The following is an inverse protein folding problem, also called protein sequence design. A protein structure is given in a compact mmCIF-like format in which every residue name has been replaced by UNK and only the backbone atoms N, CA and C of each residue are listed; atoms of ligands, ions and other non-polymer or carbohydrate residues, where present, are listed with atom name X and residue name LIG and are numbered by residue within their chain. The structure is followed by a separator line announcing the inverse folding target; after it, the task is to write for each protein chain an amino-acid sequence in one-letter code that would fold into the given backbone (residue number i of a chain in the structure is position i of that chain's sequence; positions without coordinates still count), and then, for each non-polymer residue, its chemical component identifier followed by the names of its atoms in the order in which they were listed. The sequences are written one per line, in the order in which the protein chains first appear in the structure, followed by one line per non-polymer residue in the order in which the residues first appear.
data_IF_998070671370
#
_entry.id   IF_998070671370
#
_cell.length_a   1.000
_cell.length_b   1.000
_cell.length_c   1.000
_cell.angle_alpha   90.00
_cell.angle_beta   90.00
_cell.angle_gamma   90.00
#
_symmetry.space_group_name_H-M   'P 1'
#
loop_
_entity.id
_entity.type
_entity.pdbx_description
1 polymer ?
#
# COMPACT_ATOMS: atom_id res chain seq x y z
N UNK A 1 -20.05 -6.39 -32.85
CA UNK A 1 -19.79 -6.84 -31.50
C UNK A 1 -18.43 -6.48 -30.92
N UNK A 2 -18.04 -4.74 -30.79
CA UNK A 2 -16.75 -4.85 -29.88
C UNK A 2 -16.66 -4.98 -28.82
N UNK A 3 -15.61 -5.98 -28.29
CA UNK A 3 -15.15 -5.91 -26.93
C UNK A 3 -14.66 -5.27 -26.38
N UNK A 4 -15.43 -4.34 -25.66
CA UNK A 4 -14.73 -2.80 -25.08
C UNK A 4 -13.66 -3.82 -23.73
N UNK A 5 -12.66 -3.51 -24.29
CA UNK A 5 -11.48 -4.32 -23.23
C UNK A 5 -11.39 -3.18 -22.73
N UNK A 6 -11.88 -3.14 -20.97
CA UNK A 6 -11.41 -2.35 -20.20
C UNK A 6 -10.08 -2.48 -19.93
N UNK A 7 -9.34 -1.38 -20.15
CA UNK A 7 -7.79 -1.28 -20.21
C UNK A 7 -7.69 -1.91 -18.52
N UNK A 8 -6.33 -2.78 -18.71
CA UNK A 8 -5.98 -3.32 -17.56
C UNK A 8 -5.14 -2.66 -16.68
N UNK A 9 -4.85 -1.52 -17.71
CA UNK A 9 -4.04 -0.53 -16.70
C UNK A 9 -5.17 0.52 -15.66
N UNK A 10 -6.59 0.79 -16.24
CA UNK A 10 -7.19 1.17 -15.20
C UNK A 10 -7.10 0.41 -13.97
N UNK A 11 -7.11 -0.78 -13.26
CA UNK A 11 -7.17 -1.63 -12.79
C UNK A 11 -6.43 -1.84 -11.72
N UNK A 12 -5.18 -1.33 -12.74
CA UNK A 12 -3.68 -1.46 -11.76
C UNK A 12 -3.39 0.19 -11.39
N UNK A 13 -3.63 0.75 -12.15
CA UNK A 13 -3.78 1.98 -11.49
C UNK A 13 -4.50 2.56 -10.00
N UNK A 14 -5.72 2.16 -9.79
CA UNK A 14 -6.75 2.30 -9.10
C UNK A 14 -6.75 1.14 -7.72
N UNK A 15 -5.61 -0.26 -7.73
CA UNK A 15 -5.53 -0.72 -6.88
C UNK A 15 -3.82 -0.03 -6.11
N UNK A 16 -2.97 0.64 -6.61
CA UNK A 16 -2.13 1.26 -6.46
C UNK A 16 -2.53 2.25 -5.45
N UNK A 17 -3.56 2.88 -6.30
CA UNK A 17 -3.99 4.29 -5.34
C UNK A 17 -4.66 4.04 -4.12
N UNK A 18 -5.76 2.92 -4.06
CA UNK A 18 -5.64 2.46 -2.44
C UNK A 18 -5.00 2.06 -1.84
N UNK A 19 -3.87 1.14 -2.17
CA UNK A 19 -2.62 1.00 -1.47
C UNK A 19 -2.17 2.34 -1.00
N UNK A 20 -1.99 3.19 -1.93
CA UNK A 20 -0.98 4.29 -1.49
C UNK A 20 -2.08 5.23 -0.46
N UNK A 21 -2.87 5.55 -0.42
CA UNK A 21 -3.71 6.02 0.44
C UNK A 21 -4.04 5.23 1.92
N UNK A 22 -4.22 3.49 1.69
CA UNK A 22 -3.94 3.27 3.28
C UNK A 22 -2.83 2.96 4.07
N UNK A 23 -2.14 2.83 2.94
CA UNK A 23 -0.85 2.66 3.47
C UNK A 23 -0.54 4.27 4.14
N UNK A 24 -0.43 5.30 3.69
CA UNK A 24 -0.20 6.95 4.43
C UNK A 24 -1.54 6.94 5.50
N UNK A 25 -3.18 6.50 5.72
CA UNK A 25 -3.11 6.48 6.74
C UNK A 25 -2.60 5.32 7.97
N UNK A 26 -2.50 4.37 7.39
CA UNK A 26 -1.81 3.36 8.17
C UNK A 26 -0.74 3.70 9.32
N UNK A 27 0.32 4.43 8.35
CA UNK A 27 1.41 5.60 9.06
C UNK A 27 0.65 6.64 9.94
N UNK A 28 -0.13 7.35 9.44
CA UNK A 28 -0.49 8.05 10.65
C UNK A 28 -1.11 7.80 11.32
N UNK A 29 -2.16 6.45 11.41
CA UNK A 29 -2.75 5.62 12.40
C UNK A 29 -1.77 4.78 13.42
N UNK A 30 -0.50 4.53 13.00
CA UNK A 30 0.60 4.06 13.95
C UNK A 30 1.05 5.17 14.51
N UNK A 31 1.57 6.44 13.83
CA UNK A 31 2.37 7.19 14.46
C UNK A 31 1.17 8.03 15.97
N UNK A 32 -0.31 7.85 15.63
CA UNK A 32 -1.29 8.19 16.80
C UNK A 32 -0.66 7.11 18.18
N UNK A 33 -0.77 5.89 17.61
CA UNK A 33 -0.76 5.04 18.97
C UNK A 33 0.75 4.86 19.17
N UNK A 34 2.15 5.65 18.57
CA UNK A 34 3.10 5.72 18.82
C UNK A 34 3.29 6.70 20.23
N UNK A 35 2.42 7.84 20.06
CA UNK A 35 2.03 8.87 20.74
C UNK A 35 3.21 10.19 20.09
N UNK A 36 3.74 9.81 18.58
CA UNK A 36 3.90 10.60 17.83
C UNK A 36 2.96 12.12 17.14
N UNK A 37 3.57 12.60 15.94
CA UNK A 37 2.70 13.96 15.83
C UNK A 37 2.38 12.73 14.40
N UNK A 38 0.93 13.06 13.93
CA UNK A 38 0.22 12.15 12.76
C UNK A 38 0.89 12.57 11.86
N UNK A 39 1.30 14.00 11.33
CA UNK A 39 2.36 13.79 10.28
C UNK A 39 3.46 13.74 9.97
N UNK A 40 3.92 13.27 10.97
CA UNK A 40 5.27 12.25 10.24
C UNK A 40 4.98 11.01 9.93
N UNK A 41 4.38 10.35 10.49
CA UNK A 41 4.25 9.19 10.11
C UNK A 41 3.45 8.69 8.91
N UNK A 42 2.55 9.95 8.75
CA UNK A 42 1.81 10.19 7.10
C UNK A 42 2.82 10.69 5.94
N UNK A 43 3.42 11.41 6.05
CA UNK A 43 4.79 12.11 5.39
C UNK A 43 5.80 11.00 5.26
N UNK A 44 6.20 10.28 6.54
CA UNK A 44 7.20 8.96 6.19
C UNK A 44 6.38 7.61 5.29
N UNK A 45 5.39 7.74 5.51
CA UNK A 45 4.87 6.67 4.56
C UNK A 45 4.62 6.73 3.05
N UNK A 46 3.89 8.50 3.26
CA UNK A 46 3.70 8.66 1.37
C UNK A 46 5.09 8.74 0.89
N UNK A 47 6.26 9.61 1.27
CA UNK A 47 7.46 9.51 1.04
C UNK A 47 7.80 7.83 0.31
N UNK A 48 8.01 7.01 1.16
CA UNK A 48 8.06 5.75 1.04
C UNK A 48 7.48 4.89 -0.08
N UNK A 49 6.06 5.44 -0.55
CA UNK A 49 5.74 4.72 -1.28
C UNK A 49 5.69 5.24 -2.84
N UNK A 50 6.35 6.40 -3.14
CA UNK A 50 6.66 6.62 -3.73
C UNK A 50 8.25 6.41 -4.22
N UNK A 51 9.20 6.14 -3.53
CA UNK A 51 10.27 5.48 -3.24
C UNK A 51 9.54 3.85 -4.21
N UNK A 52 8.63 3.35 -3.84
CA UNK A 52 8.33 1.81 -3.97
C UNK A 52 8.05 1.84 -5.12
N UNK A 53 6.79 2.58 -5.52
CA UNK A 53 6.27 3.26 -6.99
C UNK A 53 7.70 2.95 -8.14
N UNK A 54 8.72 4.20 -7.63
CA UNK A 54 9.71 4.29 -8.25
C UNK A 54 10.84 3.36 -8.30
N UNK A 55 10.97 2.14 -7.61
CA UNK A 55 11.59 0.88 -7.70
C UNK A 55 10.83 0.25 -9.10
N UNK A 56 9.52 -0.05 -8.70
CA UNK A 56 8.79 -0.90 -9.67
C UNK A 56 8.92 -0.28 -11.03
N UNK A 57 8.87 1.13 -11.12
CA UNK A 57 8.89 1.73 -12.06
C UNK A 57 10.52 1.69 -13.17
N UNK A 58 11.28 1.25 -12.39
CA UNK A 58 13.08 1.20 -12.75
C UNK A 58 12.70 -0.60 -13.10
N UNK A 59 11.91 -1.39 -13.38
CA UNK A 59 11.87 -2.98 -13.45
C UNK A 59 11.89 -3.59 -12.37
N UNK A 60 12.25 -3.34 -10.51
CA UNK A 60 12.86 -4.15 -9.67
C UNK A 60 11.33 -4.79 -9.14
N UNK A 61 12.15 -6.01 -8.89
CA UNK A 61 11.04 -7.20 -8.23
C UNK A 61 10.32 -6.53 -7.07
N UNK A 62 9.17 -7.28 -6.92
CA UNK A 62 7.92 -6.72 -5.74
C UNK A 62 8.42 -6.77 -4.11
N UNK A 63 9.61 -7.64 -4.93
CA UNK A 63 10.30 -7.62 -3.06
C UNK A 63 11.20 -6.35 -2.88
N UNK A 64 11.76 -6.33 -3.92
CA UNK A 64 12.50 -5.17 -3.72
C UNK A 64 12.66 -3.97 -3.56
N UNK A 65 10.89 -3.43 -4.43
CA UNK A 65 9.83 -2.81 -3.59
C UNK A 65 9.81 -2.72 -2.61
N UNK A 66 9.01 -3.61 -2.14
CA UNK A 66 8.25 -3.47 -0.60
C UNK A 66 9.71 -3.35 0.56
N UNK A 67 10.96 -4.13 0.61
CA UNK A 67 11.94 -4.02 1.13
C UNK A 67 12.71 -2.28 1.04
N UNK A 68 12.78 -2.14 -0.13
CA UNK A 68 12.58 -0.04 -0.56
C UNK A 68 12.32 0.54 0.08
N UNK A 69 10.57 0.57 0.24
CA UNK A 69 9.60 1.06 1.08
C UNK A 69 9.66 0.70 2.54
N UNK A 70 10.44 0.13 3.02
CA UNK A 70 10.42 0.02 4.50
C UNK A 70 12.06 0.48 4.80
N UNK A 71 12.69 0.37 4.05
CA UNK A 71 14.12 1.18 4.49
C UNK A 71 13.80 2.44 4.18
N UNK A 72 13.42 3.11 3.17
CA UNK A 72 12.67 4.74 3.06
C UNK A 72 11.85 5.15 4.24
N UNK A 73 10.82 4.16 4.63
CA UNK A 73 10.08 4.82 5.78
C UNK A 73 11.22 5.10 7.44
N UNK A 74 11.88 4.39 7.53
CA UNK A 74 13.23 4.06 8.62
C UNK A 74 13.65 4.94 8.36
N UNK A 75 14.09 5.83 7.30
CA UNK A 75 15.01 6.83 7.12
C UNK A 75 14.39 8.29 7.36
N UNK A 76 13.36 8.34 6.50
CA UNK A 76 12.49 9.16 7.08
C UNK A 76 11.61 9.45 8.56
N UNK A 77 11.64 8.80 9.03
CA UNK A 77 11.32 8.57 10.43
C UNK A 77 12.61 8.97 11.36
N UNK A 78 13.28 8.54 11.03
CA UNK A 78 15.13 8.85 11.21
C UNK A 78 15.07 10.36 11.16
N UNK A 79 14.64 10.84 9.81
CA UNK A 79 15.18 12.40 9.74
C UNK A 79 13.75 13.03 10.42
N UNK A 80 12.76 12.87 10.46
CA UNK A 80 11.60 13.44 11.83
C UNK A 80 12.25 13.57 12.99
N UNK A 81 12.96 12.23 13.78
CA UNK A 81 13.68 12.58 15.01
C UNK A 81 13.08 11.55 15.89
N UNK A 82 11.87 10.41 14.91
CA UNK A 82 11.34 9.59 15.79
C UNK A 82 12.15 8.78 16.49
N UNK A 83 12.01 8.05 17.69
CA UNK A 83 12.37 7.23 18.51
C UNK A 83 12.21 5.89 17.36
N UNK A 84 13.14 4.65 17.83
CA UNK A 84 13.31 3.58 17.17
C UNK A 84 11.75 2.61 17.46
N UNK A 85 11.10 3.28 18.62
CA UNK A 85 10.03 1.84 19.02
C UNK A 85 8.94 3.12 17.98
N UNK A 86 8.37 4.08 17.57
CA UNK A 86 7.33 5.27 17.03
C UNK A 86 7.59 4.57 15.62
N UNK A 87 8.69 4.52 15.05
CA UNK A 87 9.46 4.14 13.86
C UNK A 87 8.67 2.77 13.68
N UNK A 88 8.97 2.06 14.48
CA UNK A 88 8.37 0.58 14.35
C UNK A 88 7.18 0.56 14.43
N UNK A 89 6.29 1.10 15.35
CA UNK A 89 4.91 0.81 15.54
C UNK A 89 4.26 1.75 13.75
N UNK A 90 4.73 2.48 13.55
CA UNK A 90 4.52 3.26 12.29
C UNK A 90 4.60 2.45 10.72
N UNK A 91 5.55 1.97 11.03
CA UNK A 91 5.82 0.92 9.90
C UNK A 91 5.15 -0.08 10.00
N UNK A 92 4.85 -1.04 10.76
CA UNK A 92 4.33 -1.99 11.54
C UNK A 92 3.00 -1.89 10.98
N UNK A 93 2.37 -0.85 11.30
CA UNK A 93 0.64 -0.35 10.97
C UNK A 93 0.39 -0.06 9.72
N UNK A 94 1.29 0.86 9.67
CA UNK A 94 1.14 1.06 7.32
C UNK A 94 0.94 -0.15 6.85
N UNK A 95 2.03 -1.23 7.56
CA UNK A 95 1.93 -2.53 6.44
C UNK A 95 0.87 -3.49 6.65
N UNK A 96 0.37 -3.96 7.55
CA UNK A 96 -0.93 -4.61 8.67
C UNK A 96 -2.07 -3.61 7.57
N UNK A 97 -2.10 -2.37 7.45
CA UNK A 97 -3.36 -1.94 7.08
C UNK A 97 -3.19 -2.42 5.45
N UNK A 98 -2.38 -2.28 5.17
CA UNK A 98 -2.16 -2.38 3.84
C UNK A 98 -2.12 -3.62 3.08
N UNK A 99 -1.60 -4.73 4.24
CA UNK A 99 -2.13 -6.30 3.89
C UNK A 99 -3.67 -6.81 3.96
N UNK A 100 -4.33 -6.06 4.98
CA UNK A 100 -5.99 -6.47 5.04
C UNK A 100 -6.47 -5.66 3.91
N UNK A 101 -6.05 -4.65 3.24
CA UNK A 101 -6.57 -3.87 2.00
C UNK A 101 -6.37 -4.77 0.52
N UNK A 102 -5.28 -4.94 0.69
CA UNK A 102 -4.55 -6.21 -0.16
C UNK A 102 -5.43 -7.58 -0.43
N UNK A 103 -5.66 -8.31 0.78
CA UNK A 103 -6.62 -9.16 1.01
C UNK A 103 -7.87 -9.16 0.69
N UNK A 104 -8.67 -7.89 1.14
CA UNK A 104 -9.94 -7.23 0.47
C UNK A 104 -10.30 -7.45 -0.69
N UNK A 105 -9.27 -6.80 -1.22
CA UNK A 105 -9.22 -6.62 -2.82
C UNK A 105 -9.17 -7.91 -3.38
N UNK A 106 -8.17 -8.24 -3.18
CA UNK A 106 -8.40 -10.03 -3.57
C UNK A 106 -9.56 -10.56 -3.18
N UNK A 107 -10.07 -10.70 -2.07
CA UNK A 107 -11.31 -11.17 -2.01
C UNK A 107 -12.45 -11.09 -2.90
N UNK A 108 -12.71 -9.82 -2.70
CA UNK A 108 -13.51 -9.74 -3.44
C UNK A 108 -13.07 -9.65 -5.32
N UNK A 109 -12.61 -9.22 -5.63
CA UNK A 109 -12.19 -9.55 -7.47
C UNK A 109 -12.43 -11.14 -7.56
N UNK A 110 -12.07 -11.79 -6.64
CA UNK A 110 -12.06 -13.18 -6.53
C UNK A 110 -13.20 -13.90 -6.58
N UNK A 111 -14.30 -13.13 -5.81
CA UNK A 111 -15.75 -13.24 -5.78
C UNK A 111 -16.28 -12.98 -6.83
N UNK A 112 -16.06 -11.73 -7.20
CA UNK A 112 -16.96 -11.57 -8.25
C UNK A 112 -16.40 -12.51 -9.54
N UNK A 113 -15.47 -12.66 -10.03
CA UNK A 113 -14.90 -13.73 -11.08
C UNK A 113 -15.68 -15.22 -10.75
N UNK A 114 -15.87 -16.12 -9.57
CA UNK A 114 -16.73 -16.71 -8.89
C UNK A 114 -17.94 -16.84 -9.54
N UNK A 115 -18.45 -16.19 -9.23
CA UNK A 115 -20.09 -15.09 -9.56
C UNK A 115 -20.28 -15.21 -10.93
N UNK A 116 -19.53 -14.33 -11.52
CA UNK A 116 -19.18 -14.69 -13.47
C UNK A 116 -19.14 -15.70 -14.14
N UNK A 117 -18.36 -16.70 -13.32
CA UNK A 117 -18.22 -18.28 -13.72
C UNK A 117 -19.49 -19.12 -13.61
N UNK A 118 -20.02 -19.15 -12.17
CA UNK A 118 -20.91 -19.52 -11.98
C UNK A 118 -22.31 -19.09 -13.08
N UNK A 119 -22.31 -18.03 -13.53
CA UNK A 119 -23.33 -17.47 -14.26
C UNK A 119 -23.56 -17.95 -15.70
N UNK A 120 -22.20 -18.20 -15.92
CA UNK A 120 -22.39 -19.12 -17.38
C UNK A 120 -22.10 -19.82 -17.61
N UNK A 121 -22.36 -20.85 -16.47
CA UNK A 121 -22.98 -22.54 -16.45
C UNK A 121 -23.93 -22.38 -16.07
N UNK A 122 -25.22 -21.79 -16.49
CA UNK A 122 -26.42 -22.30 -16.14
C UNK A 122 -27.36 -21.41 -17.08
#
# INVERSE_FOLDING_TARGET
MGIVILPRVSVVAWTSLLYAIVSVAGGALGARIAGANLWHGAIAIAISVVVAIGLQALGQSFAVAAAGQIVASILVCLAFGMSVRQMATVVVVSFLASLIVGFLTGFVTGFERGLEQAGQAG
#
